data_IF_431057719416
#
_entry.id   IF_431057719416
#
_cell.length_a   1.000
_cell.length_b   1.000
_cell.length_c   1.000
_cell.angle_alpha   90.00
_cell.angle_beta   90.00
_cell.angle_gamma   90.00
#
_symmetry.space_group_name_H-M   'P 1'
#
loop_
_entity.id
_entity.type
_entity.pdbx_description
1 polymer ?
#
# COMPACT_ATOMS: atom_id res chain seq x y z
N UNK A 1 19.25 -30.60 -13.43
CA UNK A 1 18.77 -29.74 -11.64
C UNK A 1 18.54 -28.62 -12.22
N UNK A 2 17.62 -28.01 -12.67
CA UNK A 2 17.46 -26.42 -12.63
C UNK A 2 17.36 -25.87 -11.46
N UNK A 3 18.52 -25.17 -10.71
CA UNK A 3 17.86 -24.54 -9.74
C UNK A 3 17.14 -23.09 -10.45
N UNK A 4 16.11 -23.58 -9.02
CA UNK A 4 14.62 -23.01 -9.31
C UNK A 4 15.28 -21.10 -9.09
N UNK A 5 16.00 -20.56 -9.96
CA UNK A 5 16.70 -19.06 -9.31
C UNK A 5 15.55 -17.99 -9.70
N UNK A 6 15.45 -17.83 -8.30
CA UNK A 6 14.22 -16.81 -8.14
C UNK A 6 15.18 -15.39 -7.87
N UNK A 7 14.78 -14.74 -9.40
CA UNK A 7 15.06 -13.51 -9.84
C UNK A 7 15.15 -12.50 -8.19
N UNK A 8 16.21 -12.35 -7.64
CA UNK A 8 16.32 -10.63 -7.36
C UNK A 8 16.23 -9.32 -7.58
N UNK A 9 14.73 -9.06 -7.35
CA UNK A 9 14.16 -7.81 -7.51
C UNK A 9 14.48 -6.55 -6.64
N UNK A 10 14.53 -5.40 -6.90
CA UNK A 10 14.80 -4.21 -6.05
C UNK A 10 13.08 -3.58 -5.97
N UNK A 11 12.88 -3.46 -4.68
CA UNK A 11 11.48 -2.76 -4.43
C UNK A 11 11.50 -1.21 -4.80
N UNK A 12 10.47 -0.82 -5.38
CA UNK A 12 10.76 0.63 -5.76
C UNK A 12 9.90 1.37 -4.29
N UNK A 13 9.21 1.03 -3.80
CA UNK A 13 8.68 1.67 -2.47
C UNK A 13 9.95 1.99 -1.19
N UNK A 14 10.53 0.54 -1.14
CA UNK A 14 11.58 0.62 -0.10
C UNK A 14 13.24 0.47 -0.27
N UNK A 15 13.45 0.39 -1.38
CA UNK A 15 14.74 -0.18 -2.20
C UNK A 15 15.19 -1.32 -1.60
N UNK A 16 14.64 -2.32 -0.77
CA UNK A 16 14.64 -3.53 -0.61
C UNK A 16 15.44 -4.60 -1.68
N UNK A 17 16.50 -4.86 -2.08
CA UNK A 17 16.09 -6.51 -2.37
C UNK A 17 14.98 -7.89 -2.12
N UNK A 18 14.97 -8.17 -2.92
CA UNK A 18 13.40 -9.06 -2.66
C UNK A 18 13.80 -10.47 -3.85
N UNK A 19 13.75 -11.61 -3.27
CA UNK A 19 13.20 -12.71 -4.75
C UNK A 19 11.95 -12.90 -5.36
N UNK A 20 12.11 -12.38 -6.73
CA UNK A 20 10.76 -12.41 -7.08
C UNK A 20 10.54 -13.45 -8.15
N UNK A 21 9.41 -14.55 -7.45
CA UNK A 21 8.89 -15.57 -8.17
C UNK A 21 8.26 -15.48 -9.51
N UNK A 22 8.29 -14.43 -9.92
CA UNK A 22 7.56 -14.12 -11.39
C UNK A 22 8.11 -15.48 -12.61
N UNK A 23 9.59 -15.33 -12.50
CA UNK A 23 10.70 -16.70 -13.09
C UNK A 23 10.03 -17.62 -12.91
N UNK A 24 9.87 -18.29 -11.63
CA UNK A 24 9.41 -19.51 -11.39
C UNK A 24 7.89 -20.17 -11.27
N UNK A 25 7.09 -19.00 -12.23
CA UNK A 25 5.60 -19.03 -12.34
C UNK A 25 5.41 -18.83 -10.92
N UNK A 26 5.60 -18.44 -9.74
CA UNK A 26 5.01 -18.39 -8.63
C UNK A 26 5.38 -16.40 -7.78
N UNK A 27 4.42 -15.81 -8.14
CA UNK A 27 4.93 -14.26 -7.46
C UNK A 27 4.11 -14.43 -6.17
N UNK A 28 4.76 -13.92 -5.30
CA UNK A 28 4.01 -13.73 -3.85
C UNK A 28 3.07 -12.26 -3.95
N UNK A 29 3.35 -11.28 -4.96
CA UNK A 29 2.06 -10.81 -5.17
C UNK A 29 0.76 -11.08 -5.47
N UNK A 30 0.90 -12.55 -6.09
CA UNK A 30 -0.84 -13.42 -6.16
C UNK A 30 -1.17 -14.00 -5.04
N UNK A 31 -0.45 -14.37 -3.81
CA UNK A 31 -0.34 -15.00 -2.93
C UNK A 31 -1.05 -14.07 -1.83
N UNK A 32 -0.65 -12.81 -1.55
CA UNK A 32 -0.69 -11.92 -0.53
C UNK A 32 -2.47 -11.27 -0.94
N UNK A 33 -3.20 -11.90 -0.04
CA UNK A 33 -4.47 -11.11 0.31
C UNK A 33 -5.07 -9.58 0.33
N UNK A 34 -4.44 -9.16 -1.07
CA UNK A 34 -4.84 -7.61 -1.37
C UNK A 34 -6.57 -7.58 -1.33
N UNK A 35 -7.42 -6.67 -0.91
CA UNK A 35 -8.45 -6.17 -1.44
C UNK A 35 -7.83 -5.58 -2.98
N UNK A 36 -9.22 -6.37 -4.09
CA UNK A 36 -8.61 -6.12 -5.32
C UNK A 36 -8.96 -4.47 -5.82
N UNK A 37 -9.68 -3.63 -5.17
CA UNK A 37 -9.41 -2.20 -5.06
C UNK A 37 -8.16 -1.70 -4.76
N UNK A 38 -7.36 -2.10 -3.58
CA UNK A 38 -6.02 -1.82 -3.08
C UNK A 38 -5.24 -2.01 -4.20
N UNK A 39 -5.16 -3.39 -4.38
CA UNK A 39 -4.49 -3.89 -5.46
C UNK A 39 -4.41 -3.32 -7.08
N UNK A 40 -5.65 -2.72 -7.58
CA UNK A 40 -5.65 -1.71 -8.41
C UNK A 40 -4.99 -0.39 -8.63
N UNK A 41 -5.17 0.18 -7.72
CA UNK A 41 -4.61 1.03 -7.42
C UNK A 41 -3.15 0.94 -7.02
N UNK A 42 -2.93 0.12 -6.43
CA UNK A 42 -1.65 -0.08 -6.57
C UNK A 42 -0.34 -0.03 -7.71
N UNK A 43 -1.20 -0.77 -8.57
CA UNK A 43 -0.36 -1.26 -9.70
C UNK A 43 -0.80 0.14 -10.91
N UNK A 44 -1.44 1.19 -10.45
CA UNK A 44 -1.34 2.62 -10.72
C UNK A 44 -0.63 3.49 -10.48
N UNK A 45 -0.26 3.17 -9.48
CA UNK A 45 0.74 4.03 -8.25
C UNK A 45 2.49 3.69 -8.85
N UNK A 46 2.72 2.15 -8.66
CA UNK A 46 3.79 1.44 -8.79
C UNK A 46 3.60 0.67 -10.26
N UNK A 47 4.63 1.01 -11.24
CA UNK A 47 5.06 0.23 -12.15
C UNK A 47 6.19 -0.77 -11.81
N UNK A 48 6.87 -1.00 -10.87
CA UNK A 48 7.51 -1.74 -10.77
C UNK A 48 7.03 -2.62 -9.03
N UNK A 49 7.81 -3.69 -8.76
CA UNK A 49 7.58 -4.85 -8.27
C UNK A 49 8.03 -4.17 -6.72
N UNK A 50 6.78 -4.61 -5.86
CA UNK A 50 6.72 -4.31 -4.11
C UNK A 50 7.19 -6.17 -3.67
N UNK A 51 7.88 -5.61 -2.51
CA UNK A 51 8.43 -6.76 -2.07
C UNK A 51 7.00 -7.15 -0.98
N UNK A 52 7.04 -8.38 -0.52
CA UNK A 52 6.19 -8.51 0.43
C UNK A 52 5.59 -7.78 1.75
N UNK A 53 7.06 -6.95 2.52
CA UNK A 53 7.14 -6.69 4.16
C UNK A 53 6.16 -5.11 3.25
N UNK A 54 6.45 -4.81 1.95
CA UNK A 54 5.81 -3.43 1.39
C UNK A 54 4.04 -3.41 1.64
N UNK A 55 4.27 -4.75 0.82
CA UNK A 55 2.32 -5.11 0.00
C UNK A 55 1.65 -5.75 1.76
N UNK A 56 2.43 -6.11 2.33
CA UNK A 56 1.46 -6.58 4.15
C UNK A 56 1.22 -5.05 4.78
N UNK A 57 2.22 -3.98 4.91
CA UNK A 57 1.93 -3.00 5.46
C UNK A 57 1.18 -1.71 4.64
N UNK A 58 1.09 -2.22 3.28
CA UNK A 58 -0.15 -1.52 2.72
C UNK A 58 -1.49 -2.04 2.73
N UNK A 59 -1.46 -3.33 2.36
CA UNK A 59 -2.88 -4.36 3.26
C UNK A 59 -3.09 -3.62 4.50
N UNK A 60 -2.31 -3.98 5.60
CA UNK A 60 -2.37 -3.21 7.04
C UNK A 60 -2.96 -1.93 7.09
N UNK A 61 -2.51 -1.33 6.57
CA UNK A 61 -3.27 -0.16 6.30
C UNK A 61 -4.34 -0.35 5.34
N UNK A 62 -4.73 -0.42 4.24
CA UNK A 62 -6.02 -0.44 3.51
C UNK A 62 -6.99 -0.94 4.45
N UNK A 63 -6.68 -2.36 4.92
CA UNK A 63 -7.54 -3.37 6.22
C UNK A 63 -8.11 -2.09 6.86
N UNK A 64 -7.44 -1.38 7.73
CA UNK A 64 -7.44 -0.38 8.85
C UNK A 64 -8.69 0.67 8.21
N UNK A 65 -8.14 1.44 6.76
CA UNK A 65 -9.22 2.60 6.42
C UNK A 65 -10.66 1.41 5.97
N UNK A 66 -10.69 0.10 5.83
CA UNK A 66 -11.89 -0.01 4.76
C UNK A 66 -12.46 -1.00 5.87
N UNK A 67 -11.84 -1.51 7.24
CA UNK A 67 -12.78 -1.91 8.32
C UNK A 67 -12.85 -0.47 9.15
N UNK A 68 -12.55 0.62 9.35
CA UNK A 68 -13.01 2.06 9.95
C UNK A 68 -14.08 2.23 8.78
N UNK A 69 -15.54 2.03 9.09
CA UNK A 69 -16.66 2.60 8.01
C UNK A 69 -16.39 4.41 8.20
N UNK A 70 -15.67 4.58 6.85
CA UNK A 70 -16.80 5.55 5.93
C UNK A 70 -16.67 6.93 6.97
N UNK A 71 -15.25 7.96 6.93
CA UNK A 71 -15.09 8.79 6.39
C UNK A 71 -13.79 10.15 6.79
N UNK A 72 -13.25 10.87 6.30
CA UNK A 72 -13.46 12.21 6.18
C UNK A 72 -13.49 13.01 4.75
N UNK A 73 -14.55 13.19 4.25
CA UNK A 73 -14.75 14.18 3.27
C UNK A 73 -15.72 15.06 3.35
N UNK A 74 -16.09 15.44 4.20
CA UNK A 74 -16.49 16.94 4.76
C UNK A 74 -15.79 17.72 5.69
N UNK A 75 -14.57 18.20 5.08
CA UNK A 75 -14.34 20.08 4.66
C UNK A 75 -15.33 20.39 5.52
N UNK A 76 -14.97 21.24 6.51
CA UNK A 76 -15.26 22.79 7.17
C UNK A 76 -14.38 23.00 7.89
N UNK A 77 -13.08 23.72 7.45
CA UNK A 77 -12.78 25.20 6.73
C UNK A 77 -13.49 25.87 7.65
N UNK A 78 -12.87 26.54 8.55
CA UNK A 78 -12.25 27.81 8.98
C UNK A 78 -13.63 28.68 9.67
N UNK A 79 -13.66 28.86 10.87
CA UNK A 79 -14.51 29.86 10.89
C UNK A 79 -13.33 30.81 12.17
N UNK A 80 -13.09 32.13 11.85
CA UNK A 80 -11.98 33.02 12.89
C UNK A 80 -12.36 33.46 14.25
N UNK A 81 -11.87 33.68 14.85
CA UNK A 81 -11.71 34.19 16.19
C UNK A 81 -12.47 35.98 15.91
N UNK A 82 -12.91 36.54 16.51
CA UNK A 82 -12.78 36.88 18.28
C UNK A 82 -14.22 37.22 18.92
N UNK A 83 -14.19 37.20 20.13
CA UNK A 83 -14.41 37.96 21.26
C UNK A 83 -13.89 37.82 21.85
N UNK A 84 -12.98 39.18 22.80
CA UNK A 84 -13.49 40.24 23.16
C UNK A 84 -14.34 40.10 24.39
N UNK A 85 -13.97 39.51 25.57
CA UNK A 85 -14.07 39.51 27.01
C UNK A 85 -13.82 40.99 27.85
N UNK A 86 -15.36 41.94 27.78
CA UNK A 86 -14.89 42.90 28.61
C UNK A 86 -15.95 42.75 30.06
N UNK A 87 -15.12 42.36 31.08
CA UNK A 87 -15.61 43.25 32.00
C UNK A 87 -14.24 43.21 33.21
#
# INVERSE_FOLDING_TARGET
MAEMELREQSCEACGARFGCGADAGHCWCGEVALDPATLARLRGLYDSCLCPACLQALAARSIAQLAAPRQPASIAVIRASPRGESR
#
